data_IF_766318615350
#
_entry.id   IF_766318615350
#
_cell.length_a   1.000
_cell.length_b   1.000
_cell.length_c   1.000
_cell.angle_alpha   90.00
_cell.angle_beta   90.00
_cell.angle_gamma   90.00
#
_symmetry.space_group_name_H-M   'P 1'
#
loop_
_entity.id
_entity.type
_entity.pdbx_description
1 polymer ?
#
# COMPACT_ATOMS: atom_id res chain seq x y z
N UNK A 1 -20.83 -4.70 -4.26
CA UNK A 1 -20.11 -6.09 -4.66
C UNK A 1 -18.66 -5.68 -5.35
N UNK A 2 -18.44 -4.21 -5.84
CA UNK A 2 -17.19 -4.09 -6.06
C UNK A 2 -16.04 -3.88 -5.04
N UNK A 3 -16.51 -3.60 -3.86
CA UNK A 3 -15.48 -3.26 -3.02
C UNK A 3 -14.58 -4.70 -2.71
N UNK A 4 -15.01 -5.98 -3.05
CA UNK A 4 -14.22 -7.12 -2.55
C UNK A 4 -12.87 -7.33 -3.75
N UNK A 5 -12.85 -6.64 -5.20
CA UNK A 5 -12.18 -7.10 -5.75
C UNK A 5 -10.53 -6.42 -5.75
N UNK A 6 -10.20 -5.73 -5.05
CA UNK A 6 -9.17 -5.19 -4.11
C UNK A 6 -8.71 -4.78 -3.04
N UNK A 7 -7.58 -5.98 -2.75
CA UNK A 7 -7.08 -5.63 -1.18
C UNK A 7 -5.47 -5.34 -1.13
N UNK A 8 -5.43 -5.02 -0.18
CA UNK A 8 -4.23 -4.32 0.56
C UNK A 8 -2.97 -5.23 0.17
N UNK A 9 -3.40 -6.76 0.01
CA UNK A 9 -2.17 -7.13 -0.28
C UNK A 9 -1.73 -7.33 -1.81
N UNK A 10 -2.82 -6.82 -2.41
CA UNK A 10 -2.84 -6.74 -4.31
C UNK A 10 -1.39 -5.79 -4.51
N UNK A 11 -1.14 -5.03 -3.67
CA UNK A 11 -0.14 -3.92 -3.88
C UNK A 11 1.22 -4.72 -4.20
N UNK A 12 0.97 -5.81 -3.76
CA UNK A 12 2.60 -6.88 -4.26
C UNK A 12 2.67 -6.67 -6.05
N UNK A 13 1.25 -7.02 -6.39
CA UNK A 13 1.75 -6.84 -8.00
C UNK A 13 1.47 -5.47 -8.90
N UNK A 14 1.61 -4.62 -7.99
CA UNK A 14 1.17 -3.11 -8.89
C UNK A 14 2.94 -2.60 -9.15
N UNK A 15 3.12 -2.13 -9.79
CA UNK A 15 4.36 -2.35 -10.98
C UNK A 15 5.44 -1.20 -9.79
N UNK A 16 6.71 -0.89 -10.09
CA UNK A 16 7.47 -0.22 -8.94
C UNK A 16 7.11 0.90 -9.09
N UNK A 17 6.92 1.40 -10.29
CA UNK A 17 6.39 3.34 -10.75
C UNK A 17 5.30 3.48 -10.08
N UNK A 18 4.09 2.72 -9.81
CA UNK A 18 2.70 2.97 -9.45
C UNK A 18 3.28 2.96 -7.86
N UNK A 19 3.93 1.89 -7.42
CA UNK A 19 3.95 2.19 -5.67
C UNK A 19 4.85 3.48 -5.47
N UNK A 20 5.73 3.63 -6.49
CA UNK A 20 6.43 4.95 -5.77
C UNK A 20 5.24 6.16 -6.05
N UNK A 21 4.70 6.14 -7.35
CA UNK A 21 3.56 7.49 -7.20
C UNK A 21 3.05 6.78 -5.71
N UNK A 22 2.10 5.83 -5.43
CA UNK A 22 1.39 5.91 -4.30
C UNK A 22 2.25 6.03 -2.87
N UNK A 23 3.27 6.09 -2.95
CA UNK A 23 4.24 6.43 -1.81
C UNK A 23 4.24 8.04 -1.82
N UNK A 24 4.04 8.99 -3.03
CA UNK A 24 4.44 10.18 -2.39
C UNK A 24 2.56 10.82 -2.55
N UNK A 25 1.89 10.23 -2.27
CA UNK A 25 0.50 10.67 -1.72
C UNK A 25 -0.21 10.20 -0.64
N UNK A 26 0.81 9.14 0.02
CA UNK A 26 0.60 8.23 1.47
C UNK A 26 0.93 8.83 2.52
N UNK A 27 0.87 9.62 3.44
CA UNK A 27 1.32 9.78 5.11
C UNK A 27 2.27 8.90 5.35
N UNK A 28 3.11 9.58 6.37
CA UNK A 28 4.11 8.26 6.95
C UNK A 28 3.41 7.26 7.63
N UNK A 29 2.18 8.46 8.67
CA UNK A 29 1.52 7.58 9.84
C UNK A 29 0.81 6.40 9.24
N UNK A 30 0.16 6.95 7.93
CA UNK A 30 -0.58 5.78 7.65
C UNK A 30 -0.05 4.58 7.06
N UNK A 31 1.04 5.14 6.34
CA UNK A 31 2.22 3.52 6.03
C UNK A 31 2.21 3.14 7.05
N UNK A 32 2.88 3.31 8.53
CA UNK A 32 3.31 2.85 9.65
C UNK A 32 2.31 1.86 9.97
N UNK A 33 0.53 2.12 10.31
CA UNK A 33 -0.57 1.75 10.35
C UNK A 33 -0.41 0.69 9.79
N UNK A 34 -0.92 0.91 8.88
CA UNK A 34 -0.91 0.02 7.40
C UNK A 34 -0.02 -1.52 7.68
N UNK A 35 1.30 -0.62 7.28
CA UNK A 35 2.74 -1.90 7.47
C UNK A 35 2.22 -2.84 8.54
N UNK A 36 1.94 -2.72 9.85
CA UNK A 36 1.78 -3.83 10.92
C UNK A 36 1.12 -4.42 10.57
N UNK A 37 0.28 -4.60 9.90
CA UNK A 37 -0.70 -6.08 9.80
C UNK A 37 -0.58 -5.98 8.04
N UNK A 38 0.00 -6.02 6.84
CA UNK A 38 0.96 -6.16 6.29
C UNK A 38 1.48 -7.12 5.60
N UNK A 39 1.16 -8.26 5.00
CA UNK A 39 2.20 -9.53 4.70
C UNK A 39 3.59 -9.14 4.66
N UNK A 40 4.61 -9.81 4.58
CA UNK A 40 5.81 -9.66 3.93
C UNK A 40 6.20 -9.29 2.90
N UNK A 41 5.35 -9.72 1.32
CA UNK A 41 5.92 -9.56 0.12
C UNK A 41 5.24 -8.28 -0.32
N UNK A 42 4.34 -7.29 0.50
CA UNK A 42 4.22 -6.50 0.63
C UNK A 42 4.84 -5.43 1.31
N UNK A 43 5.64 -5.93 2.43
CA UNK A 43 6.32 -5.27 3.05
C UNK A 43 7.65 -4.75 2.19
N UNK A 44 8.03 -5.90 1.53
CA UNK A 44 9.31 -6.04 1.21
C UNK A 44 8.52 -5.40 -0.37
N UNK A 45 8.02 -4.75 -1.38
CA UNK A 45 7.32 -4.55 -1.97
C UNK A 45 7.72 -3.02 -1.98
N UNK A 46 7.10 -2.63 -0.77
CA UNK A 46 6.93 -1.54 -0.32
C UNK A 46 8.48 -0.81 -0.46
N UNK A 47 9.76 -1.52 0.95
CA UNK A 47 10.84 -0.85 1.33
C UNK A 47 11.76 -0.91 -0.04
N UNK A 48 11.63 -2.12 -1.01
CA UNK A 48 12.15 -2.01 -2.04
C UNK A 48 11.86 -0.51 -3.26
N UNK A 49 10.80 -0.06 -2.93
CA UNK A 49 10.10 1.15 -3.86
C UNK A 49 10.84 2.33 -2.95
N UNK A 50 11.20 2.38 -1.83
CA UNK A 50 12.08 3.36 -1.14
C UNK A 50 13.63 3.51 -0.87
N UNK A 51 13.55 5.01 -1.13
CA UNK A 51 15.03 5.13 -0.92
C UNK A 51 15.88 4.57 0.70
N UNK A 52 17.10 3.90 0.22
CA UNK A 52 17.67 3.30 1.81
C UNK A 52 17.50 3.75 2.95
N UNK A 53 17.71 5.10 2.85
CA UNK A 53 17.24 6.09 4.61
C UNK A 53 16.02 5.88 4.35
N UNK A 54 15.06 6.01 3.69
CA UNK A 54 13.87 6.27 3.86
C UNK A 54 12.98 4.73 4.38
N UNK A 55 13.54 3.80 4.01
CA UNK A 55 13.18 2.49 4.37
C UNK A 55 13.83 2.28 5.60
N UNK A 56 15.12 2.66 5.94
CA UNK A 56 15.42 2.80 7.15
C UNK A 56 14.45 3.49 8.48
N UNK A 57 14.59 4.51 8.21
CA UNK A 57 13.60 5.26 9.06
C UNK A 57 12.13 4.74 9.22
N UNK A 58 11.68 4.23 8.22
CA UNK A 58 10.50 3.15 8.45
C UNK A 58 10.33 2.30 9.63
N UNK A 59 11.20 0.96 8.97
CA UNK A 59 11.64 0.49 9.67
C UNK A 59 11.62 0.55 11.52
N UNK A 60 12.85 1.53 11.64
CA UNK A 60 12.37 1.98 13.13
C UNK A 60 11.62 2.87 13.59
N UNK A 61 10.54 3.17 13.07
CA UNK A 61 9.37 3.96 12.94
C UNK A 61 8.18 2.31 13.40
N UNK A 62 8.20 1.51 12.82
CA UNK A 62 7.59 0.62 12.31
C UNK A 62 7.96 -0.25 13.97
N UNK A 63 9.17 -0.77 14.02
CA UNK A 63 9.87 -1.33 15.64
C UNK A 63 9.38 -0.38 16.88
N UNK A 64 9.25 0.64 16.62
CA UNK A 64 9.01 1.88 18.01
C UNK A 64 7.39 2.00 17.97
N UNK A 65 6.64 2.16 16.60
CA UNK A 65 5.27 1.87 16.98
C UNK A 65 4.90 0.36 17.98
N UNK A 66 4.49 0.69 18.95
CA UNK A 66 4.00 -0.32 19.91
C UNK A 66 2.94 -0.98 19.25
N UNK A 67 2.03 -1.89 20.62
CA UNK A 67 0.61 -2.77 19.91
C UNK A 67 -0.07 -1.32 19.47
N UNK A 68 -0.99 -1.87 18.04
CA UNK A 68 -2.10 -1.08 17.71
C UNK A 68 -3.60 -1.52 17.58
N UNK A 69 -4.32 -0.85 17.18
CA UNK A 69 -5.65 -1.76 17.27
C UNK A 69 -5.78 -2.33 15.84
N UNK A 70 -6.29 -3.59 15.42
CA UNK A 70 -6.35 -3.89 13.98
C UNK A 70 -7.66 -2.66 13.42
N UNK A 71 -8.56 -2.42 13.96
CA UNK A 71 -9.67 -0.92 13.47
C UNK A 71 -8.78 0.13 12.43
N UNK A 72 -7.66 0.22 13.39
CA UNK A 72 -6.74 0.92 12.96
C UNK A 72 -5.45 0.77 11.81
N UNK A 73 -5.65 -0.50 11.59
CA UNK A 73 -4.89 -1.20 10.74
C UNK A 73 -5.50 -1.01 9.59
N UNK A 74 -6.99 -1.98 9.77
CA UNK A 74 -7.88 -1.73 8.67
C UNK A 74 -7.83 -0.27 7.85
N UNK A 75 -8.24 0.50 9.16
CA UNK A 75 -8.69 2.26 8.76
C UNK A 75 -7.24 2.46 7.15
N UNK A 76 -6.16 2.62 8.44
CA UNK A 76 -4.97 2.63 7.15
C UNK A 76 -4.76 2.32 6.19
N UNK A 77 -4.84 1.07 6.00
CA UNK A 77 -4.86 -0.14 4.60
C UNK A 77 -6.42 0.81 3.81
N UNK A 78 -7.10 0.79 3.88
CA UNK A 78 -8.67 1.31 3.30
C UNK A 78 -8.32 2.83 2.91
N UNK A 79 -7.57 3.40 3.45
CA UNK A 79 -7.24 5.21 3.29
C UNK A 79 -6.19 4.72 1.66
N UNK A 80 -5.24 3.76 2.51
CA UNK A 80 -4.15 3.67 1.13
C UNK A 80 -4.69 2.76 -0.28
N UNK A 81 -5.39 2.35 -0.06
CA UNK A 81 -6.38 1.55 -1.40
C UNK A 81 -7.25 2.63 -1.85
N UNK A 82 -7.98 3.48 -1.41
CA UNK A 82 -8.53 4.60 -1.77
C UNK A 82 -7.73 5.66 -2.77
N UNK A 83 -6.11 5.94 -2.14
CA UNK A 83 -5.74 6.64 -2.74
C UNK A 83 -5.73 5.90 -4.48
N UNK A 84 -4.66 4.50 -4.03
CA UNK A 84 -4.48 3.61 -5.18
C UNK A 84 -5.49 3.83 -6.13
N UNK A 85 -7.10 3.39 -5.80
CA UNK A 85 -7.88 3.72 -7.00
C UNK A 85 -8.42 4.52 -7.61
N UNK A 86 -8.03 6.05 -6.89
CA UNK A 86 -7.85 7.49 -7.89
C UNK A 86 -7.25 7.74 -8.11
N UNK A 87 -5.85 7.01 -8.23
CA UNK A 87 -4.42 7.11 -8.60
C UNK A 87 -4.81 6.39 -10.13
N UNK A 88 -5.47 5.12 -10.09
CA UNK A 88 -5.68 4.00 -10.92
C UNK A 88 -6.78 4.88 -12.46
N UNK A 89 -7.78 5.52 -11.55
CA UNK A 89 -8.67 6.30 -12.17
C UNK A 89 -8.22 7.31 -13.42
N UNK A 90 -7.01 7.46 -12.46
CA UNK A 90 -6.39 9.17 -13.30
C UNK A 90 -5.51 7.94 -14.28
N UNK A 91 -5.07 7.09 -14.32
CA UNK A 91 -4.28 5.94 -15.04
C UNK A 91 -2.91 6.03 -14.66
N UNK A 92 -2.77 6.90 -13.20
CA UNK A 92 -1.15 6.60 -12.87
C UNK A 92 -0.71 5.68 -12.40
N UNK A 93 -1.60 4.74 -12.06
CA UNK A 93 -1.17 3.11 -11.44
C UNK A 93 -2.38 2.54 -12.38
N UNK A 94 -1.41 1.39 -12.74
CA UNK A 94 -1.80 0.19 -12.97
C UNK A 94 -2.24 -0.53 -11.60
N UNK A 95 -3.39 -0.76 -11.55
CA UNK A 95 -3.59 -2.26 -10.08
C UNK A 95 -3.96 -3.74 -11.13
N UNK A 96 -3.07 -4.32 -10.83
CA UNK A 96 -3.01 -5.38 -11.73
C UNK A 96 -3.90 -6.58 -10.89
N UNK A 97 -4.58 -7.13 -11.42
CA UNK A 97 -5.71 -8.44 -11.23
C UNK A 97 -5.41 -9.32 -11.80
N UNK A 98 -4.13 -10.47 -11.75
CA UNK A 98 -4.66 -11.96 -12.41
C UNK A 98 -6.12 -12.20 -12.22
N UNK A 99 -6.60 -11.65 -13.16
CA UNK A 99 -7.82 -11.77 -13.62
C UNK A 99 -8.21 -10.54 -14.48
N UNK A 100 -8.34 -10.48 -16.04
CA UNK A 100 -8.64 -10.09 -16.80
C UNK A 100 -10.05 -9.76 -16.72
N UNK A 101 -10.25 -8.78 -16.20
CA UNK A 101 -11.96 -8.11 -16.80
C UNK A 101 -11.70 -7.05 -17.56
N UNK A 102 -12.08 -6.71 -18.95
CA UNK A 102 -11.98 -5.96 -19.53
C UNK A 102 -12.79 -4.56 -19.40
N UNK A 103 -11.91 -3.59 -19.35
CA UNK A 103 -12.61 -2.53 -19.59
C UNK A 103 -13.10 -2.54 -20.79
N UNK A 104 -14.46 -2.75 -20.79
CA UNK A 104 -15.38 -2.07 -22.03
C UNK A 104 -16.25 -1.06 -20.81
#
# INVERSE_FOLDING_TARGET
>A
IQDLMFVFDNLADVDDRGIQALLREVSSESLILALKGADDVVKEKIFGNMSKRAAELLRDDLEAKGPVKLSEVEGAQKEILAIARRMAEAGEIVLGGKGGEEMI
#
